data_IF_295656951251
#
_entry.id   IF_295656951251
#
_cell.length_a   1.000
_cell.length_b   1.000
_cell.length_c   1.000
_cell.angle_alpha   90.00
_cell.angle_beta   90.00
_cell.angle_gamma   90.00
#
_symmetry.space_group_name_H-M   'P 1'
#
loop_
_entity.id
_entity.type
_entity.pdbx_description
1 polymer ?
#
# COMPACT_ATOMS: atom_id res chain seq x y z
N UNK A 1 -2.59 -5.84 15.51
CA UNK A 1 -3.51 -5.78 13.99
C UNK A 1 -4.50 -4.57 13.94
N UNK A 2 -5.36 -4.82 14.55
CA UNK A 2 -6.53 -4.02 14.25
C UNK A 2 -6.16 -2.65 14.67
N UNK A 3 -5.62 -2.62 16.02
CA UNK A 3 -5.16 -1.11 16.68
C UNK A 3 -4.45 -0.39 15.30
N UNK A 4 -3.62 -1.56 14.57
CA UNK A 4 -2.58 -0.23 13.44
C UNK A 4 -3.50 -0.33 12.56
N UNK A 5 -4.24 -0.86 12.03
CA UNK A 5 -5.18 -0.56 10.96
C UNK A 5 -6.21 0.67 11.32
N UNK A 6 -6.44 0.69 12.80
CA UNK A 6 -7.68 2.21 13.33
C UNK A 6 -6.62 3.22 13.02
N UNK A 7 -5.25 3.20 13.53
CA UNK A 7 -4.83 4.32 13.10
C UNK A 7 -4.09 4.68 11.75
N UNK A 8 -4.37 3.71 10.62
CA UNK A 8 -3.59 4.27 9.64
C UNK A 8 -5.26 4.74 9.08
N UNK A 9 -6.61 4.04 9.46
CA UNK A 9 -7.74 5.15 8.83
C UNK A 9 -7.64 6.49 9.84
N UNK A 10 -7.45 6.43 10.61
CA UNK A 10 -7.28 8.01 11.18
C UNK A 10 -6.38 8.78 10.70
N UNK A 11 -5.20 8.03 10.13
CA UNK A 11 -4.46 9.22 8.90
C UNK A 11 -5.06 9.12 7.82
N UNK A 12 -6.02 8.36 7.01
CA UNK A 12 -6.67 8.72 6.07
C UNK A 12 -8.27 9.79 6.17
N UNK A 13 -8.28 9.68 7.37
CA UNK A 13 -9.46 10.53 7.65
C UNK A 13 -9.28 11.62 7.70
N UNK A 14 -7.96 12.00 8.54
CA UNK A 14 -7.28 13.17 8.19
C UNK A 14 -6.60 14.30 7.44
N UNK A 15 -5.60 12.94 6.51
CA UNK A 15 -5.42 13.68 5.04
C UNK A 15 -6.50 13.93 4.10
N UNK A 16 -8.10 13.23 4.30
CA UNK A 16 -8.80 13.33 3.28
C UNK A 16 -10.22 14.40 3.92
N UNK A 17 -9.61 14.89 4.66
CA UNK A 17 -10.44 15.85 5.56
C UNK A 17 -10.52 17.28 4.63
N UNK A 18 -11.46 18.17 4.46
CA UNK A 18 -11.94 18.67 3.31
C UNK A 18 -12.08 18.38 2.25
N UNK A 19 -11.99 17.00 1.74
CA UNK A 19 -11.88 16.12 0.00
C UNK A 19 -11.14 16.91 -0.36
N UNK A 20 -9.87 17.11 -0.51
CA UNK A 20 -8.92 17.76 -1.59
C UNK A 20 -7.97 16.36 -2.31
N UNK A 21 -7.48 15.84 -1.03
CA UNK A 21 -6.71 14.36 -1.39
C UNK A 21 -7.91 13.46 -1.11
N UNK A 22 -8.54 12.49 -2.86
CA UNK A 22 -9.10 11.31 -2.85
C UNK A 22 -8.17 10.33 -3.03
N UNK A 23 -7.09 10.50 -3.30
CA UNK A 23 -6.24 9.42 -4.21
C UNK A 23 -4.69 9.08 -3.64
N UNK A 24 -4.86 8.05 -3.06
CA UNK A 24 -3.90 7.03 -1.76
C UNK A 24 -2.89 5.92 -2.59
N UNK A 25 -1.65 6.74 -2.77
CA UNK A 25 -0.61 5.48 -3.05
C UNK A 25 0.02 4.73 -2.20
N UNK A 26 -0.54 3.63 -1.85
CA UNK A 26 -0.13 3.01 -0.14
C UNK A 26 0.92 1.99 -0.35
N UNK A 27 2.16 2.52 0.39
CA UNK A 27 3.01 0.96 0.18
C UNK A 27 2.49 0.30 1.77
N UNK A 28 2.32 -1.06 1.23
CA UNK A 28 1.65 -2.03 2.57
C UNK A 28 2.63 -2.64 3.36
N UNK A 29 3.77 -1.83 4.21
CA UNK A 29 4.42 -1.80 4.57
C UNK A 29 4.83 -0.76 5.89
N UNK A 30 4.97 -1.14 6.78
CA UNK A 30 5.12 0.09 8.06
C UNK A 30 6.15 0.47 7.77
N UNK A 31 6.84 1.30 8.39
CA UNK A 31 8.20 2.33 8.24
C UNK A 31 8.34 2.28 9.66
N UNK A 32 9.46 1.47 10.30
CA UNK A 32 10.06 1.39 11.75
C UNK A 32 10.88 2.63 11.68
N UNK A 33 11.00 3.34 12.60
CA UNK A 33 11.56 4.63 12.54
C UNK A 33 12.73 4.50 14.02
N UNK A 34 13.61 3.12 14.57
CA UNK A 34 14.31 2.69 15.73
C UNK A 34 15.31 3.11 14.96
N UNK A 35 16.82 3.40 15.99
CA UNK A 35 17.89 3.67 15.26
C UNK A 35 18.18 2.84 15.12
N UNK A 36 17.70 1.38 15.82
CA UNK A 36 18.33 -0.14 15.48
C UNK A 36 17.56 -0.96 13.73
N UNK A 37 16.82 0.42 12.86
CA UNK A 37 16.14 -0.28 11.94
C UNK A 37 16.88 0.61 10.74
N UNK A 38 17.59 0.01 9.52
CA UNK A 38 17.58 0.92 8.58
C UNK A 38 16.42 0.78 7.70
N UNK A 39 16.81 1.70 6.57
CA UNK A 39 16.19 1.99 5.48
C UNK A 39 15.95 0.65 4.91
N UNK A 40 17.01 -0.46 4.43
CA UNK A 40 17.23 -1.46 3.74
C UNK A 40 16.11 -2.62 4.61
N UNK A 41 16.49 -2.30 5.89
CA UNK A 41 15.31 -3.21 6.88
C UNK A 41 13.90 -3.14 6.82
N UNK A 42 13.48 -1.87 6.79
CA UNK A 42 12.54 -1.22 5.94
C UNK A 42 11.47 -1.78 4.98
N UNK A 43 12.83 -2.54 3.77
CA UNK A 43 11.96 -3.34 2.55
C UNK A 43 11.73 -4.78 2.63
N UNK A 44 12.10 -5.32 3.51
CA UNK A 44 12.08 -6.77 3.72
C UNK A 44 11.87 -7.18 5.25
N UNK A 45 11.83 -6.51 5.97
CA UNK A 45 11.61 -6.94 7.35
C UNK A 45 10.10 -6.68 8.32
N UNK A 46 9.26 -5.88 7.99
CA UNK A 46 8.00 -5.67 7.73
C UNK A 46 7.45 -6.62 7.40
N UNK A 47 6.16 -7.43 7.65
CA UNK A 47 5.56 -7.86 6.83
C UNK A 47 4.79 -7.19 5.98
N UNK A 48 4.26 -7.69 4.46
CA UNK A 48 3.57 -6.86 4.13
C UNK A 48 2.32 -7.11 4.46
N UNK A 49 1.41 -6.00 4.31
CA UNK A 49 -0.06 -5.99 4.84
C UNK A 49 -1.53 -5.56 3.74
N UNK A 50 -1.09 -6.38 2.42
CA UNK A 50 -2.32 -6.19 0.93
C UNK A 50 -3.30 -5.86 1.97
N UNK A 51 -3.89 -7.22 2.93
CA UNK A 51 -5.58 -7.12 3.62
C UNK A 51 -5.69 -5.76 3.93
N UNK A 52 -4.79 -4.57 4.35
CA UNK A 52 -5.03 -3.73 5.37
C UNK A 52 -5.96 -2.47 3.87
N UNK A 53 -5.11 -2.12 2.60
CA UNK A 53 -5.25 -1.62 1.26
C UNK A 53 -6.85 -2.14 0.50
N UNK A 54 -6.61 -3.49 0.68
CA UNK A 54 -8.27 -4.40 0.14
C UNK A 54 -9.58 -4.07 1.22
N UNK A 55 -8.99 -4.21 2.63
CA UNK A 55 -9.98 -3.25 3.45
C UNK A 55 -10.02 -1.63 3.52
N UNK A 56 -9.31 -0.58 3.01
CA UNK A 56 -9.49 0.48 2.86
C UNK A 56 -10.20 1.05 1.75
N UNK A 57 -9.91 -0.03 0.82
CA UNK A 57 -10.91 0.28 -1.01
C UNK A 57 -12.65 0.05 -0.42
N UNK A 58 -12.66 -0.66 0.60
CA UNK A 58 -14.54 -1.26 1.35
C UNK A 58 -14.51 -0.11 1.74
N UNK A 59 -14.11 0.14 3.05
CA UNK A 59 -14.16 1.25 4.25
C UNK A 59 -13.96 2.58 3.49
N UNK A 60 -13.56 3.34 2.63
CA UNK A 60 -13.44 4.16 1.76
C UNK A 60 -14.09 4.29 0.09
N UNK A 61 -15.43 3.99 0.23
CA UNK A 61 -15.65 3.50 -1.20
C UNK A 61 -15.60 4.85 -2.23
N UNK A 62 -15.75 6.68 -1.32
CA UNK A 62 -15.02 7.24 -2.00
C UNK A 62 -14.15 7.79 -2.18
N UNK A 63 -13.13 7.15 -1.97
CA UNK A 63 -11.45 7.11 -1.73
C UNK A 63 -11.09 6.20 -2.94
N UNK A 64 -9.63 6.54 -3.88
CA UNK A 64 -8.89 5.58 -4.39
C UNK A 64 -7.55 5.01 -3.81
N UNK A 65 -7.50 3.87 -3.85
CA UNK A 65 -6.21 3.46 -3.05
C UNK A 65 -5.40 2.44 -4.44
N UNK A 66 -4.16 2.79 -4.82
CA UNK A 66 -3.06 1.70 -5.29
C UNK A 66 -2.21 1.21 -4.43
N UNK A 67 -2.16 -0.29 -4.48
CA UNK A 67 -1.55 -1.03 -3.49
C UNK A 67 0.13 -0.67 -4.13
N UNK A 68 1.19 -0.74 -2.81
CA UNK A 68 2.60 -0.55 -3.62
C UNK A 68 3.38 -1.91 -2.33
N UNK A 69 4.73 -2.31 -2.82
CA UNK A 69 5.32 -2.65 -2.19
C UNK A 69 5.54 -4.37 -2.34
N UNK A 70 6.83 -5.03 -2.78
CA UNK A 70 6.75 -6.14 -2.75
C UNK A 70 5.72 -7.11 -4.03
N UNK A 71 5.77 -6.22 -4.89
CA UNK A 71 5.10 -6.31 -6.50
C UNK A 71 6.36 -6.79 -7.10
N UNK A 72 6.46 -7.88 -8.11
CA UNK A 72 8.14 -7.57 -8.46
C UNK A 72 7.52 -7.69 -10.25
N UNK A 73 6.44 -8.54 -10.41
CA UNK A 73 6.07 -8.82 -11.87
C UNK A 73 4.86 -8.25 -12.03
N UNK A 74 4.67 -7.85 -13.47
CA UNK A 74 3.06 -7.78 -14.29
C UNK A 74 2.29 -8.87 -14.25
N UNK A 75 2.65 -9.93 -14.04
CA UNK A 75 1.62 -10.66 -13.26
C UNK A 75 1.24 -10.85 -11.89
N UNK A 76 1.99 -10.52 -10.89
CA UNK A 76 1.64 -10.59 -10.00
C UNK A 76 0.66 -9.26 -9.56
N UNK A 77 1.15 -8.40 -10.38
CA UNK A 77 0.36 -6.48 -10.41
C UNK A 77 -0.87 -7.28 -10.60
N UNK A 78 -1.24 -8.01 -11.79
CA UNK A 78 -2.47 -8.56 -12.44
C UNK A 78 -3.04 -9.17 -11.57
N UNK A 79 -2.68 -9.86 -11.12
CA UNK A 79 -3.18 -11.14 -10.06
C UNK A 79 -3.75 -10.04 -8.67
N UNK A 80 -3.01 -9.14 -8.16
CA UNK A 80 -3.87 -8.30 -7.27
C UNK A 80 -4.98 -7.45 -7.90
N UNK A 81 -4.83 -6.89 -8.96
CA UNK A 81 -5.77 -5.95 -9.38
C UNK A 81 -7.36 -7.12 -9.80
N UNK A 82 -6.67 -8.46 -10.20
CA UNK A 82 -8.07 -9.22 -9.93
C UNK A 82 -8.86 -9.75 -9.05
N UNK A 83 -8.41 -10.19 -7.73
CA UNK A 83 -8.73 -10.31 -6.43
C UNK A 83 -9.56 -8.82 -5.39
N UNK A 84 -9.10 -7.94 -5.76
CA UNK A 84 -9.24 -6.72 -5.67
C UNK A 84 -10.22 -5.46 -6.22
N UNK A 85 -11.03 -6.07 -7.19
CA UNK A 85 -11.61 -4.98 -7.83
C UNK A 85 -11.83 -3.72 -7.60
N UNK A 86 -11.73 -3.10 -6.87
CA UNK A 86 -12.28 -1.70 -6.36
C UNK A 86 -10.53 -1.25 -5.64
N UNK A 87 -9.58 -1.80 -6.02
CA UNK A 87 -8.39 -1.60 -6.20
C UNK A 87 -8.27 -0.76 -7.22
N UNK A 88 -7.40 1.31 -7.32
CA UNK A 88 -7.47 1.29 -8.58
C UNK A 88 -5.96 1.13 -8.94
N UNK A 89 -5.22 0.68 -8.91
CA UNK A 89 -4.15 0.14 -9.31
C UNK A 89 -2.90 -0.65 -8.57
N UNK A 90 -1.67 -0.86 -9.06
CA UNK A 90 -0.82 -1.09 -8.72
C UNK A 90 0.77 -0.61 -8.78
N UNK A 91 1.62 -0.25 -8.13
CA UNK A 91 2.74 0.80 -8.29
C UNK A 91 4.11 -0.55 -8.09
N UNK A 92 4.75 -0.53 -9.28
CA UNK A 92 6.03 -1.40 -9.48
C UNK A 92 7.19 -0.72 -9.02
N UNK A 93 8.14 -0.60 -7.99
CA UNK A 93 8.96 0.22 -8.02
C UNK A 93 10.63 -0.96 -8.02
N UNK A 94 11.30 -1.13 -7.20
CA UNK A 94 12.84 -2.15 -7.43
C UNK A 94 12.37 -2.39 -8.16
N UNK A 95 11.53 -3.78 -8.41
CA UNK A 95 11.38 -4.94 -9.52
C UNK A 95 11.66 -4.11 -11.01
N UNK A 96 10.90 -2.91 -11.50
CA UNK A 96 10.94 -2.46 -12.81
C UNK A 96 11.99 -1.97 -12.70
N UNK A 97 13.13 -1.27 -11.87
CA UNK A 97 14.29 -0.10 -11.76
C UNK A 97 15.08 -1.67 -11.83
N UNK A 98 15.04 -2.52 -11.60
CA UNK A 98 16.07 -3.68 -11.79
C UNK A 98 16.36 -4.31 -13.02
N UNK A 99 15.03 -4.85 -13.57
CA UNK A 99 14.57 -5.31 -15.07
C UNK A 99 13.18 -4.89 -15.11
N UNK A 100 13.24 -3.19 -16.15
CA UNK A 100 12.16 -3.04 -16.89
C UNK A 100 11.15 -4.16 -17.69
N UNK A 101 11.54 -5.25 -18.09
CA UNK A 101 10.85 -6.15 -18.72
C UNK A 101 10.37 -7.09 -18.41
N UNK A 102 10.60 -7.34 -16.94
CA UNK A 102 9.82 -8.39 -16.13
C UNK A 102 8.34 -8.14 -16.38
#
# INVERSE_FOLDING_TARGET
>A
PDQEYAKLCGFIETVAEGGVVTDFQVHARIAVLQKSFSPADNRSVPPLRYDFIRRLTQDYPQLTFSLNGGIETLSQAKIELEQCPTLQGVMIGRAWAANPWS
#
